data_IF_319676785234
#
_entry.id   IF_319676785234
#
_cell.length_a   1.000
_cell.length_b   1.000
_cell.length_c   1.000
_cell.angle_alpha   90.00
_cell.angle_beta   90.00
_cell.angle_gamma   90.00
#
_symmetry.space_group_name_H-M   'P 1'
#
loop_
_entity.id
_entity.type
_entity.pdbx_description
1 polymer ?
#
# COMPACT_ATOMS: atom_id res chain seq x y z
N UNK A 1 56.02 -14.62 26.46
CA UNK A 1 55.11 -15.64 26.41
C UNK A 1 54.25 -15.37 25.49
N UNK A 2 53.66 -16.22 24.31
CA UNK A 2 52.43 -16.79 24.06
C UNK A 2 51.46 -15.94 23.42
N UNK A 3 50.79 -15.60 22.55
CA UNK A 3 51.11 -16.83 21.61
C UNK A 3 49.72 -16.30 20.53
N UNK A 4 50.18 -15.97 18.88
CA UNK A 4 49.49 -16.11 17.87
C UNK A 4 49.02 -17.21 17.57
N UNK A 5 47.64 -17.32 17.16
CA UNK A 5 47.14 -18.46 15.79
C UNK A 5 45.72 -18.62 16.50
N UNK A 6 44.65 -18.13 15.59
CA UNK A 6 43.87 -18.60 14.58
C UNK A 6 43.13 -18.70 13.79
N UNK A 7 42.94 -18.32 12.53
CA UNK A 7 41.51 -18.42 11.80
C UNK A 7 42.06 -19.05 10.21
N UNK A 8 42.28 -19.95 9.58
CA UNK A 8 42.13 -20.73 8.78
C UNK A 8 40.86 -19.90 7.67
N UNK A 9 41.21 -19.30 6.04
CA UNK A 9 40.83 -20.18 5.17
C UNK A 9 40.76 -19.77 3.66
N UNK A 10 41.40 -21.22 3.19
CA UNK A 10 41.34 -20.68 1.83
C UNK A 10 40.39 -20.06 0.67
N UNK A 11 41.33 -19.53 -0.79
CA UNK A 11 40.81 -19.32 -1.52
C UNK A 11 39.82 -19.83 -2.40
N UNK A 12 38.47 -19.82 -2.76
CA UNK A 12 38.11 -20.31 -3.59
C UNK A 12 37.93 -19.70 -5.13
N UNK A 13 38.95 -20.13 -6.29
CA UNK A 13 38.20 -19.65 -7.34
C UNK A 13 37.55 -20.24 -8.31
N UNK A 14 36.98 -18.68 -8.56
CA UNK A 14 35.57 -18.99 -9.85
C UNK A 14 35.70 -17.69 -10.32
N UNK A 15 36.18 -17.52 -11.40
CA UNK A 15 36.01 -16.28 -12.59
C UNK A 15 36.92 -16.56 -14.07
N UNK A 16 36.57 -17.52 -14.65
CA UNK A 16 37.19 -17.63 -15.62
C UNK A 16 36.26 -17.45 -16.80
N UNK A 17 36.89 -16.48 -18.10
CA UNK A 17 36.55 -16.48 -19.22
C UNK A 17 36.74 -15.26 -19.95
N UNK A 18 37.85 -14.48 -20.14
CA UNK A 18 38.93 -13.40 -21.26
C UNK A 18 40.17 -13.51 -21.00
N UNK A 19 41.17 -14.22 -20.21
CA UNK A 19 42.28 -14.42 -20.11
C UNK A 19 42.84 -15.52 -21.29
N UNK A 20 42.35 -16.91 -21.77
CA UNK A 20 42.81 -17.79 -21.98
C UNK A 20 43.12 -17.71 -23.97
N UNK A 21 42.61 -17.36 -24.63
CA UNK A 21 42.53 -17.17 -25.78
C UNK A 21 43.84 -16.03 -26.37
N UNK A 22 44.51 -15.23 -25.36
CA UNK A 22 45.66 -14.62 -25.98
C UNK A 22 47.28 -15.17 -25.48
N UNK A 23 46.69 -16.28 -24.90
CA UNK A 23 48.47 -17.26 -24.51
C UNK A 23 48.55 -18.18 -25.30
N UNK A 24 47.55 -18.55 -26.20
CA UNK A 24 47.38 -19.61 -27.31
C UNK A 24 48.01 -19.64 -28.74
N UNK A 25 48.23 -17.84 -29.16
CA UNK A 25 48.75 -17.85 -30.20
C UNK A 25 50.41 -17.48 -30.22
N UNK A 26 50.76 -17.18 -29.16
CA UNK A 26 51.92 -17.12 -28.83
C UNK A 26 52.91 -18.17 -28.89
N UNK A 27 52.31 -19.71 -28.42
CA UNK A 27 52.96 -20.76 -28.44
C UNK A 27 52.80 -21.29 -29.76
N UNK A 28 52.73 -21.17 -30.95
CA UNK A 28 52.25 -21.57 -32.13
C UNK A 28 53.67 -20.66 -33.19
N UNK A 29 53.75 -19.61 -32.86
CA UNK A 29 54.81 -18.62 -33.90
C UNK A 29 56.24 -18.94 -33.17
N UNK A 30 56.42 -19.78 -32.11
CA UNK A 30 58.06 -20.04 -31.50
C UNK A 30 58.35 -21.51 -32.40
N UNK A 31 58.12 -22.44 -33.32
CA UNK A 31 57.93 -23.38 -34.53
C UNK A 31 58.37 -22.80 -36.06
N UNK A 32 58.42 -21.53 -36.10
CA UNK A 32 58.95 -21.35 -37.83
C UNK A 32 59.86 -20.85 -37.19
N UNK A 33 61.68 -20.43 -37.40
CA UNK A 33 62.18 -19.83 -37.72
C UNK A 33 62.11 -19.01 -38.86
N UNK A 34 61.71 -17.68 -38.77
CA UNK A 34 62.02 -16.07 -39.32
C UNK A 34 61.81 -15.27 -38.44
N UNK A 35 63.14 -14.47 -38.74
CA UNK A 35 63.36 -12.93 -38.41
C UNK A 35 62.43 -12.45 -38.60
N UNK A 36 61.43 -11.51 -38.03
CA UNK A 36 61.21 -10.59 -38.47
C UNK A 36 61.70 -9.51 -37.94
N UNK A 37 62.48 -8.67 -39.32
CA UNK A 37 62.26 -7.08 -39.20
C UNK A 37 61.37 -6.31 -38.98
N UNK A 38 62.16 -4.80 -38.60
CA UNK A 38 61.10 -3.80 -38.24
C UNK A 38 60.74 -3.29 -36.95
N UNK A 39 61.16 -2.23 -36.42
CA UNK A 39 60.93 -2.03 -34.99
C UNK A 39 59.72 -2.09 -34.19
N UNK A 40 59.00 -3.21 -33.45
CA UNK A 40 58.20 -3.16 -32.99
C UNK A 40 57.63 -1.76 -31.75
N UNK A 41 59.10 -1.78 -31.21
CA UNK A 41 58.91 -0.04 -30.59
C UNK A 41 58.65 0.93 -31.36
N UNK A 42 58.80 1.30 -32.41
CA UNK A 42 58.76 2.52 -33.40
C UNK A 42 56.90 2.72 -33.94
N UNK A 43 56.31 1.47 -33.49
CA UNK A 43 55.06 1.21 -33.58
C UNK A 43 54.04 1.76 -32.55
N UNK A 44 54.79 1.34 -31.60
CA UNK A 44 54.10 1.93 -30.23
C UNK A 44 54.46 3.08 -30.08
N UNK A 45 55.61 4.01 -30.54
CA UNK A 45 55.46 5.43 -30.08
C UNK A 45 54.63 6.12 -31.33
N UNK A 46 54.35 5.84 -32.44
CA UNK A 46 53.08 6.14 -33.43
C UNK A 46 51.96 5.98 -33.42
N UNK A 47 51.40 4.95 -31.79
CA UNK A 47 50.31 4.46 -31.81
C UNK A 47 49.95 5.57 -30.37
N UNK A 48 50.76 6.13 -30.09
CA UNK A 48 50.89 7.13 -29.01
C UNK A 48 50.11 8.89 -29.32
N UNK A 49 50.19 9.04 -30.62
CA UNK A 49 49.59 10.60 -30.96
C UNK A 49 48.76 10.54 -32.14
N UNK A 50 47.76 9.17 -31.54
CA UNK A 50 46.19 10.02 -32.31
C UNK A 50 45.66 10.27 -30.87
N UNK A 51 45.25 11.48 -30.49
CA UNK A 51 44.04 11.51 -29.42
C UNK A 51 43.34 11.67 -30.72
N UNK A 52 42.69 11.01 -31.14
CA UNK A 52 40.61 11.09 -31.80
C UNK A 52 40.35 11.15 -30.46
N UNK A 53 39.85 12.05 -30.33
CA UNK A 53 39.00 12.05 -29.29
C UNK A 53 37.45 11.35 -29.57
N UNK A 54 37.35 10.16 -29.13
CA UNK A 54 36.57 9.22 -29.08
C UNK A 54 35.84 9.94 -27.73
N UNK A 55 34.72 10.98 -28.13
CA UNK A 55 33.84 11.42 -27.57
C UNK A 55 33.01 10.39 -27.19
N UNK A 56 33.50 9.55 -25.37
CA UNK A 56 32.64 8.59 -25.09
C UNK A 56 31.79 9.57 -24.97
N UNK A 57 30.15 8.76 -25.33
CA UNK A 57 29.02 9.22 -24.82
C UNK A 57 29.41 8.17 -23.84
N UNK A 58 29.27 8.91 -22.59
CA UNK A 58 28.93 8.73 -21.58
C UNK A 58 27.63 8.26 -21.42
N UNK A 59 27.44 6.71 -22.00
CA UNK A 59 26.61 5.82 -22.08
C UNK A 59 26.26 6.11 -19.88
N UNK A 60 25.33 7.01 -19.58
CA UNK A 60 25.30 6.99 -18.34
C UNK A 60 25.47 6.49 -17.42
N UNK A 61 26.44 6.07 -16.14
CA UNK A 61 26.84 5.12 -15.68
C UNK A 61 25.49 4.37 -14.73
N UNK A 62 25.07 3.22 -15.48
CA UNK A 62 23.58 2.46 -14.87
C UNK A 62 24.21 2.49 -13.07
N UNK A 63 23.65 3.42 -12.72
CA UNK A 63 23.44 2.92 -11.28
C UNK A 63 23.32 2.00 -10.59
N UNK A 64 23.49 1.10 -9.82
CA UNK A 64 22.99 0.02 -9.70
C UNK A 64 21.87 0.57 -8.68
N UNK A 65 21.06 0.09 -9.19
CA UNK A 65 19.53 0.17 -8.24
C UNK A 65 19.62 -0.03 -6.99
N UNK A 66 20.01 0.35 -5.62
CA UNK A 66 20.27 -0.29 -4.66
C UNK A 66 18.69 0.10 -3.69
N UNK A 67 18.70 -0.99 -2.89
CA UNK A 67 16.99 -0.59 -2.57
C UNK A 67 17.78 -1.03 -1.07
N UNK A 68 17.27 -0.16 0.03
CA UNK A 68 17.73 0.28 1.42
C UNK A 68 16.31 -1.02 2.01
N UNK A 69 16.49 -1.92 3.10
CA UNK A 69 15.39 -3.17 3.66
C UNK A 69 16.29 -2.17 5.31
N UNK A 70 15.32 -1.99 5.95
CA UNK A 70 15.44 -1.29 6.86
C UNK A 70 15.25 -2.63 8.21
N UNK A 71 16.37 -2.93 9.06
CA UNK A 71 16.38 -4.27 10.00
C UNK A 71 15.32 -4.22 10.87
N UNK A 72 14.36 -3.11 10.94
CA UNK A 72 12.89 -2.96 11.52
C UNK A 72 12.03 -3.58 11.36
N UNK A 73 12.32 -3.97 9.81
CA UNK A 73 11.15 -4.96 8.99
C UNK A 73 10.54 -6.25 10.03
N UNK A 74 12.25 -6.77 10.84
CA UNK A 74 12.07 -7.86 11.69
C UNK A 74 11.44 -7.47 12.82
N UNK A 75 11.21 -6.12 13.25
CA UNK A 75 10.66 -6.10 14.61
C UNK A 75 9.17 -5.51 14.72
N UNK A 76 8.90 -5.35 13.03
CA UNK A 76 7.36 -5.21 13.26
C UNK A 76 6.24 -6.55 13.62
N UNK A 77 5.83 -6.03 14.91
CA UNK A 77 4.59 -6.77 15.20
C UNK A 77 3.68 -7.70 14.23
N UNK A 78 3.44 -6.88 12.91
CA UNK A 78 2.54 -7.82 12.11
C UNK A 78 3.64 -8.87 11.22
N UNK A 79 4.46 -8.29 10.80
CA UNK A 79 6.14 -9.29 10.38
C UNK A 79 6.31 -10.27 11.26
N UNK A 80 6.22 -10.15 12.70
CA UNK A 80 6.55 -11.05 13.69
C UNK A 80 5.54 -12.05 13.93
N UNK A 81 3.90 -11.73 13.87
CA UNK A 81 3.15 -12.76 14.39
C UNK A 81 1.94 -13.15 13.34
N UNK A 82 2.21 -12.06 12.72
CA UNK A 82 1.13 -12.33 11.28
C UNK A 82 1.52 -12.75 10.47
N UNK A 83 2.64 -12.60 9.83
CA UNK A 83 3.69 -13.24 8.36
C UNK A 83 3.76 -14.60 8.86
N UNK A 84 3.59 -15.59 7.43
CA UNK A 84 4.35 -16.94 7.85
C UNK A 84 5.37 -16.44 6.79
N UNK A 85 6.55 -17.72 6.82
CA UNK A 85 8.07 -17.24 6.50
C UNK A 85 7.92 -17.37 4.95
N UNK A 86 7.03 -17.96 4.37
CA UNK A 86 6.49 -17.42 2.89
C UNK A 86 6.08 -15.79 2.73
N UNK A 87 5.24 -15.48 3.01
CA UNK A 87 4.84 -14.01 3.30
C UNK A 87 6.20 -13.34 3.60
N UNK A 88 6.91 -13.33 4.39
CA UNK A 88 7.87 -12.76 4.66
C UNK A 88 8.95 -13.10 3.54
N UNK A 89 9.36 -14.05 2.69
CA UNK A 89 9.92 -14.17 1.85
C UNK A 89 9.21 -13.31 0.20
N UNK A 90 7.93 -13.12 0.62
CA UNK A 90 7.23 -12.56 -0.56
C UNK A 90 6.98 -11.01 -0.77
N UNK A 91 6.61 -10.54 1.00
CA UNK A 91 7.40 -9.59 1.40
C UNK A 91 8.31 -8.91 0.81
N UNK A 92 9.58 -9.21 1.01
CA UNK A 92 11.01 -9.21 0.94
C UNK A 92 11.02 -9.07 -0.61
N UNK A 93 10.95 -9.74 -1.44
CA UNK A 93 10.57 -9.68 -2.79
C UNK A 93 9.81 -8.51 -3.56
N UNK A 94 8.59 -8.17 -2.77
CA UNK A 94 8.26 -7.06 -3.63
C UNK A 94 8.31 -5.66 -2.87
N UNK A 95 9.43 -5.74 -1.99
CA UNK A 95 10.02 -4.20 -1.58
C UNK A 95 11.83 -4.35 -2.32
N UNK A 96 12.21 -5.46 -2.89
CA UNK A 96 13.60 -5.39 -3.54
C UNK A 96 13.87 -5.83 -5.01
N UNK A 97 12.70 -6.22 -5.45
CA UNK A 97 12.67 -6.71 -7.45
C UNK A 97 13.14 -5.49 -7.78
N UNK A 98 13.56 -5.63 -9.08
CA UNK A 98 14.07 -4.69 -10.21
C UNK A 98 13.35 -4.12 -10.78
N UNK A 99 11.74 -4.18 -10.54
CA UNK A 99 10.78 -3.26 -10.75
C UNK A 99 10.34 -2.28 -9.93
N UNK A 100 10.57 -2.64 -8.58
CA UNK A 100 10.06 -1.91 -7.61
C UNK A 100 10.68 -0.29 -7.81
N UNK A 101 10.42 0.57 -7.84
CA UNK A 101 9.94 2.16 -7.74
C UNK A 101 10.45 2.95 -6.84
N UNK A 102 10.90 4.08 -6.59
CA UNK A 102 10.74 4.92 -5.50
C UNK A 102 9.87 5.50 -5.04
N UNK A 103 8.47 5.37 -5.92
CA UNK A 103 7.54 5.42 -4.41
C UNK A 103 6.72 4.44 -4.96
N UNK A 104 6.85 2.82 -4.65
CA UNK A 104 6.40 2.24 -4.26
C UNK A 104 5.26 1.57 -5.26
N UNK A 105 5.03 1.73 -6.37
CA UNK A 105 3.54 1.74 -7.39
C UNK A 105 4.64 1.08 -8.79
N UNK A 106 4.29 -0.04 -9.38
CA UNK A 106 5.48 -0.36 -10.24
C UNK A 106 4.41 -1.41 -10.74
N UNK A 107 4.88 -1.43 -12.21
CA UNK A 107 4.08 -3.09 -12.73
C UNK A 107 5.15 -4.25 -12.96
N UNK A 108 4.33 -5.03 -12.46
CA UNK A 108 4.66 -6.27 -12.42
C UNK A 108 3.49 -7.40 -12.89
N UNK A 109 4.12 -8.54 -13.74
CA UNK A 109 3.05 -9.72 -13.91
C UNK A 109 2.80 -10.53 -12.68
N UNK A 110 2.12 -11.22 -12.40
CA UNK A 110 2.01 -12.34 -11.74
C UNK A 110 2.77 -13.93 -12.03
N UNK A 111 2.89 -13.76 -13.75
CA UNK A 111 4.02 -14.77 -14.27
C UNK A 111 5.56 -14.33 -13.99
N UNK A 112 5.60 -13.09 -13.70
CA UNK A 112 6.83 -13.18 -13.67
C UNK A 112 7.08 -12.84 -12.38
N UNK A 113 6.93 -12.66 -11.05
CA UNK A 113 6.77 -12.89 -9.31
C UNK A 113 6.52 -14.45 -9.26
N UNK A 114 5.83 -15.39 -10.17
CA UNK A 114 6.09 -16.52 -10.28
C UNK A 114 7.18 -17.31 -10.58
N UNK A 115 7.85 -16.64 -11.63
CA UNK A 115 9.02 -16.98 -12.26
C UNK A 115 10.32 -16.54 -11.12
N UNK A 116 10.48 -15.62 -10.65
CA UNK A 116 11.70 -15.19 -10.32
C UNK A 116 11.60 -15.97 -8.85
N UNK A 117 11.03 -16.29 -8.30
CA UNK A 117 9.95 -16.79 -7.16
C UNK A 117 10.42 -18.31 -6.96
N UNK A 118 10.11 -19.09 -8.38
CA UNK A 118 10.42 -20.20 -8.68
C UNK A 118 8.96 -21.33 -7.71
N UNK A 119 8.19 -20.12 -8.08
CA UNK A 119 6.03 -20.85 -7.36
C UNK A 119 5.59 -20.94 -8.40
N UNK A 120 4.37 -21.65 -8.29
CA UNK A 120 3.08 -21.48 -9.80
C UNK A 120 2.70 -19.86 -9.59
N UNK A 121 1.85 -19.83 -10.53
CA UNK A 121 1.16 -18.78 -10.95
C UNK A 121 0.04 -18.62 -9.67
N UNK A 122 -0.56 -19.50 -9.09
CA UNK A 122 -1.83 -19.99 -8.23
C UNK A 122 -1.35 -19.95 -6.92
N UNK A 123 -0.21 -20.17 -6.84
CA UNK A 123 0.41 -19.50 -5.52
C UNK A 123 0.92 -18.33 -5.47
N UNK A 124 1.45 -18.04 -6.43
CA UNK A 124 1.23 -16.08 -6.48
C UNK A 124 0.18 -15.73 -6.66
N UNK A 125 -0.94 -16.07 -7.32
CA UNK A 125 -2.47 -15.48 -7.11
C UNK A 125 -2.88 -15.61 -5.90
N UNK A 126 -2.57 -16.64 -4.88
CA UNK A 126 -3.26 -16.94 -3.58
C UNK A 126 -2.28 -16.04 -2.39
N UNK A 127 -0.67 -15.64 -2.87
CA UNK A 127 -0.28 -14.93 -1.49
C UNK A 127 -0.48 -13.19 -2.15
N UNK A 128 -0.51 -13.45 -3.18
CA UNK A 128 -1.33 -11.59 -3.98
C UNK A 128 -2.55 -11.49 -2.82
N UNK A 129 -3.39 -12.33 -2.83
CA UNK A 129 -5.10 -12.70 -2.46
C UNK A 129 -4.84 -12.46 -0.70
N UNK A 130 -3.60 -12.91 -0.50
CA UNK A 130 -3.72 -12.65 1.06
C UNK A 130 -3.03 -11.83 1.35
N UNK A 131 -1.99 -11.33 1.18
CA UNK A 131 -1.13 -9.80 1.22
C UNK A 131 -2.59 -8.38 1.09
N UNK A 132 -3.33 -8.45 -0.18
CA UNK A 132 -4.81 -7.58 -0.37
C UNK A 132 -5.65 -8.04 0.67
N UNK A 133 -5.92 -9.00 0.84
CA UNK A 133 -7.77 -8.73 1.59
C UNK A 133 -7.65 -9.13 3.37
N UNK A 134 -6.12 -10.32 3.58
CA UNK A 134 -5.67 -10.06 4.73
C UNK A 134 -4.58 -9.19 5.55
N UNK A 135 -3.83 -9.19 4.99
CA UNK A 135 -2.65 -8.09 5.38
C UNK A 135 -2.77 -7.03 5.12
N UNK A 136 -3.60 -6.77 4.46
CA UNK A 136 -3.84 -5.11 3.39
C UNK A 136 -2.41 -4.47 3.21
N UNK A 137 -1.61 -5.20 3.02
CA UNK A 137 -0.30 -4.27 2.67
C UNK A 137 -0.05 -4.08 1.42
N UNK A 138 -0.34 -4.49 0.34
CA UNK A 138 -0.66 -4.44 -1.09
C UNK A 138 -1.87 -4.35 -2.08
N UNK A 139 -1.75 -3.72 -2.83
CA UNK A 139 -3.12 -3.53 -3.79
C UNK A 139 -2.39 -3.65 -5.44
N UNK A 140 -3.42 -4.73 -5.64
CA UNK A 140 -2.43 -5.39 -7.25
C UNK A 140 -4.03 -4.97 -8.06
N UNK A 141 -3.98 -3.58 -9.31
CA UNK A 141 -4.63 -4.01 -9.79
C UNK A 141 -4.37 -4.98 -11.44
N UNK A 142 -4.93 -5.85 -11.83
CA UNK A 142 -4.65 -6.74 -13.05
C UNK A 142 -4.88 -6.70 -14.20
N UNK A 143 -5.75 -5.26 -14.44
CA UNK A 143 -5.50 -4.85 -15.75
C UNK A 143 -4.38 -3.78 -16.08
N UNK A 144 -3.90 -2.90 -15.21
CA UNK A 144 -2.92 -2.15 -15.58
C UNK A 144 -1.77 -2.87 -15.99
N UNK A 145 -1.58 -4.02 -14.27
CA UNK A 145 -0.61 -5.01 -13.98
C UNK A 145 0.11 -4.39 -13.39
N UNK A 146 -0.28 -3.72 -12.25
CA UNK A 146 0.64 -2.40 -11.24
C UNK A 146 0.02 -2.70 -9.63
N UNK A 147 1.20 -2.96 -9.14
CA UNK A 147 1.30 -3.52 -7.77
C UNK A 147 1.60 -1.88 -6.73
N UNK A 148 0.61 -1.51 -5.65
CA UNK A 148 0.84 -0.67 -5.21
C UNK A 148 1.23 -1.19 -3.45
N UNK A 149 2.55 -0.77 -2.93
CA UNK A 149 2.69 -0.80 -1.54
C UNK A 149 2.20 -0.16 -0.62
N UNK A 150 1.33 -0.31 0.21
CA UNK A 150 0.45 1.02 1.03
C UNK A 150 1.28 1.45 1.87
N UNK A 151 1.84 1.29 2.73
CA UNK A 151 2.87 1.70 3.14
C UNK A 151 4.30 2.35 3.28
N UNK A 152 4.49 2.17 1.68
CA UNK A 152 5.85 2.48 1.30
C UNK A 152 6.56 4.19 1.59
N UNK A 153 5.62 5.17 1.70
CA UNK A 153 6.46 6.51 1.73
C UNK A 153 6.54 6.89 2.92
N UNK A 154 6.23 6.11 3.84
CA UNK A 154 6.26 6.49 5.69
C UNK A 154 7.77 5.87 5.84
N UNK A 155 8.28 4.54 5.15
CA UNK A 155 9.76 4.09 4.96
C UNK A 155 10.60 4.79 3.92
N UNK A 156 10.42 5.15 2.93
CA UNK A 156 11.20 5.40 1.90
C UNK A 156 11.36 6.50 1.14
N UNK A 157 10.21 7.49 1.72
CA UNK A 157 9.97 8.95 1.36
C UNK A 157 10.29 10.01 2.60
N UNK A 158 11.49 9.52 3.35
CA UNK A 158 11.77 10.54 3.84
C UNK A 158 12.41 11.88 4.27
N UNK A 159 13.50 11.71 2.86
CA UNK A 159 14.27 12.91 2.62
C UNK A 159 13.79 12.94 1.62
N UNK A 160 13.09 14.64 0.71
CA UNK A 160 12.89 14.90 -0.33
C UNK A 160 14.19 15.77 -0.92
N UNK A 161 15.18 15.34 -1.66
CA UNK A 161 16.24 15.58 -2.44
C UNK A 161 16.23 15.85 -3.68
N UNK A 162 16.76 16.96 -4.46
CA UNK A 162 16.23 17.24 -6.21
C UNK A 162 16.04 16.02 -6.79
N UNK A 163 17.45 15.22 -6.80
CA UNK A 163 17.71 13.94 -7.44
C UNK A 163 16.73 12.46 -7.28
N UNK A 164 16.12 13.13 -6.45
CA UNK A 164 14.81 12.29 -5.02
C UNK A 164 13.73 12.48 -6.51
N UNK A 165 13.27 13.83 -5.99
CA UNK A 165 11.34 14.58 -6.73
C UNK A 165 11.74 14.31 -8.27
N UNK A 166 12.90 14.55 -9.28
CA UNK A 166 12.99 14.25 -10.33
C UNK A 166 12.90 13.02 -11.00
N UNK A 167 13.37 12.22 -9.79
CA UNK A 167 12.60 9.96 -10.04
C UNK A 167 11.25 10.16 -9.72
N UNK A 168 10.59 10.64 -8.87
CA UNK A 168 9.19 10.65 -8.59
C UNK A 168 8.62 10.94 -9.29
N UNK A 169 8.52 12.13 -9.86
CA UNK A 169 8.06 13.00 -11.10
C UNK A 169 8.10 12.44 -12.29
N UNK A 170 8.90 11.68 -12.44
CA UNK A 170 9.19 10.63 -14.18
C UNK A 170 8.01 9.31 -13.56
N UNK A 171 8.48 8.85 -12.40
CA UNK A 171 7.46 7.36 -12.02
C UNK A 171 6.07 7.73 -12.36
N UNK A 172 5.88 8.90 -11.78
CA UNK A 172 4.49 9.10 -11.32
C UNK A 172 4.00 9.31 -12.81
N UNK A 173 4.22 9.93 -13.81
CA UNK A 173 4.03 10.09 -14.73
C UNK A 173 4.06 8.43 -15.87
N UNK A 174 4.81 7.44 -15.69
CA UNK A 174 4.58 6.28 -16.08
C UNK A 174 3.50 5.28 -15.90
N UNK A 175 2.71 5.40 -14.26
CA UNK A 175 1.70 5.06 -13.78
C UNK A 175 0.49 5.19 -14.26
N UNK A 176 -0.17 3.79 -14.90
CA UNK A 176 -1.44 4.09 -15.76
C UNK A 176 -2.52 3.95 -14.73
N UNK A 177 -2.91 3.39 -13.21
CA UNK A 177 -3.74 3.23 -12.55
C UNK A 177 -3.62 4.08 -11.39
N UNK A 178 -4.37 5.26 -11.39
CA UNK A 178 -4.13 6.40 -10.39
C UNK A 178 -4.94 6.51 -8.96
N UNK A 179 -5.88 5.14 -9.15
CA UNK A 179 -6.87 4.57 -7.55
C UNK A 179 -5.03 4.08 -6.74
N UNK A 180 -4.39 3.55 -7.65
CA UNK A 180 -3.09 3.22 -6.11
C UNK A 180 -2.39 3.84 -5.65
N UNK A 181 -2.64 6.12 -6.15
CA UNK A 181 -1.95 6.23 -5.84
C UNK A 181 -2.28 7.02 -4.52
N UNK A 182 -4.00 7.08 -5.03
CA UNK A 182 -4.80 7.92 -3.81
C UNK A 182 -4.65 6.90 -2.51
N UNK A 183 -4.37 5.75 -2.63
CA UNK A 183 -3.81 4.80 -1.58
C UNK A 183 -2.29 5.31 -0.68
N UNK A 184 -1.53 5.63 -1.42
CA UNK A 184 -0.38 5.70 -0.99
C UNK A 184 -0.08 7.14 -0.45
N UNK A 185 -0.98 8.02 -1.11
CA UNK A 185 -0.92 9.70 -0.85
C UNK A 185 -0.55 9.87 1.04
N UNK A 186 -2.10 9.52 1.65
CA UNK A 186 -2.38 9.40 3.17
C UNK A 186 -0.98 8.84 3.75
N UNK A 187 -0.09 8.13 3.32
CA UNK A 187 1.38 7.39 4.17
C UNK A 187 2.37 8.29 3.94
N UNK A 188 2.26 9.58 3.09
CA UNK A 188 3.87 10.16 3.02
C UNK A 188 3.58 11.26 3.79
N UNK A 189 4.83 11.27 4.75
CA UNK A 189 5.17 12.36 5.52
C UNK A 189 5.39 13.60 5.27
N UNK A 190 6.55 13.48 4.37
CA UNK A 190 6.97 14.73 3.62
C UNK A 190 5.75 15.42 2.53
N UNK A 191 5.82 17.11 3.39
CA UNK A 191 4.55 17.41 2.65
C UNK A 191 5.30 17.70 0.89
N UNK A 192 6.22 17.83 0.70
CA UNK A 192 6.69 18.34 -0.69
C UNK A 192 6.20 17.10 -1.41
N UNK A 193 6.88 15.99 -1.47
CA UNK A 193 6.06 14.93 -2.14
C UNK A 193 4.98 14.81 -2.05
N UNK A 194 4.34 14.70 -0.95
CA UNK A 194 2.77 14.68 -0.92
C UNK A 194 1.95 15.43 -1.71
N UNK A 195 2.53 16.97 -2.25
CA UNK A 195 2.27 17.89 -3.00
C UNK A 195 2.60 17.85 -4.48
N UNK A 196 3.89 17.37 -4.50
CA UNK A 196 3.96 16.19 -5.90
C UNK A 196 2.82 15.64 -6.78
N UNK A 197 2.45 14.16 -5.71
CA UNK A 197 1.71 13.40 -5.89
C UNK A 197 -0.07 14.34 -5.56
N UNK A 198 -0.09 14.99 -4.96
CA UNK A 198 -1.67 16.14 -5.48
C UNK A 198 -1.72 16.48 -6.76
N UNK A 199 -0.22 17.32 -7.11
CA UNK A 199 -0.51 18.23 -8.24
C UNK A 199 -0.50 17.02 -9.32
N UNK A 200 -0.16 15.70 -9.74
CA UNK A 200 -0.32 15.13 -10.48
C UNK A 200 -1.83 14.34 -10.53
N UNK A 201 -2.57 13.97 -9.21
CA UNK A 201 -3.49 13.73 -9.74
C UNK A 201 -4.62 14.12 -9.85
N UNK A 202 -4.49 15.90 -9.58
CA UNK A 202 -5.52 16.50 -9.92
C UNK A 202 -5.25 16.96 -10.82
N UNK A 203 -4.23 17.39 -11.67
CA UNK A 203 -3.78 18.33 -12.71
C UNK A 203 -4.84 17.29 -13.78
N UNK A 204 -4.59 15.97 -13.99
CA UNK A 204 -5.40 15.27 -15.04
C UNK A 204 -7.07 15.23 -14.79
N UNK A 205 -7.55 15.96 -14.13
CA UNK A 205 -8.78 16.46 -13.84
C UNK A 205 -9.22 16.90 -14.98
N UNK A 206 -8.34 18.16 -15.44
CA UNK A 206 -8.65 19.08 -16.03
C UNK A 206 -8.82 19.28 -17.54
N UNK A 207 -8.16 17.85 -18.24
CA UNK A 207 -8.00 17.64 -19.76
C UNK A 207 -9.26 17.11 -20.49
N UNK A 208 -10.67 17.05 -20.06
CA UNK A 208 -11.70 17.07 -20.85
C UNK A 208 -12.54 17.98 -20.58
N UNK A 209 -12.37 18.72 -22.00
CA UNK A 209 -13.54 19.89 -22.77
C UNK A 209 -14.66 19.79 -21.97
N UNK A 210 -15.28 21.38 -22.03
CA UNK A 210 -16.24 21.18 -21.18
C UNK A 210 -17.78 21.09 -21.49
N UNK A 211 -18.49 21.68 -20.52
CA UNK A 211 -19.96 21.95 -20.32
C UNK A 211 -20.81 21.20 -19.05
N UNK A 212 -21.03 22.70 -18.23
CA UNK A 212 -21.80 22.14 -17.22
C UNK A 212 -20.90 22.49 -15.57
N UNK A 213 -21.07 23.71 -15.77
CA UNK A 213 -20.42 24.28 -14.15
C UNK A 213 -21.17 24.35 -13.30
N UNK A 214 -20.73 24.09 -11.45
CA UNK A 214 -21.49 24.63 -10.77
C UNK A 214 -21.30 22.71 -9.65
N UNK A 215 -21.36 21.64 -9.82
CA UNK A 215 -22.48 20.89 -8.82
C UNK A 215 -21.46 19.91 -8.04
N UNK A 216 -20.01 19.76 -8.70
CA UNK A 216 -18.95 18.73 -8.32
C UNK A 216 -18.27 19.22 -7.01
N UNK A 217 -17.99 20.39 -6.55
CA UNK A 217 -17.31 20.97 -5.74
C UNK A 217 -17.47 20.36 -4.54
N UNK A 218 -18.31 20.51 -3.85
CA UNK A 218 -19.10 20.15 -3.02
C UNK A 218 -19.45 18.36 -2.71
N UNK A 219 -19.41 17.69 -3.92
CA UNK A 219 -19.52 16.22 -3.04
C UNK A 219 -18.07 15.29 -2.86
N UNK A 220 -16.86 15.83 -3.62
CA UNK A 220 -15.51 15.52 -2.75
C UNK A 220 -15.37 15.72 -1.52
N UNK A 221 -15.51 17.04 -1.11
CA UNK A 221 -15.11 17.48 0.33
C UNK A 221 -16.15 16.61 1.13
N UNK A 222 -17.65 15.96 0.72
CA UNK A 222 -18.23 15.64 1.93
C UNK A 222 -17.49 13.71 1.70
N UNK A 223 -16.63 13.17 1.21
CA UNK A 223 -16.30 12.07 0.87
C UNK A 223 -15.23 12.11 1.37
N UNK A 224 -14.60 12.66 1.47
CA UNK A 224 -13.39 12.90 2.64
C UNK A 224 -13.57 13.25 4.31
N UNK A 225 -14.25 14.19 3.91
CA UNK A 225 -14.68 13.71 5.95
C UNK A 225 -15.50 12.89 6.66
N UNK A 226 -16.23 11.39 5.80
CA UNK A 226 -16.66 10.81 6.36
C UNK A 226 -16.04 9.71 6.38
N UNK A 227 -14.87 9.54 6.36
CA UNK A 227 -13.29 8.74 5.92
C UNK A 227 -12.67 8.31 7.16
N UNK A 228 -12.80 9.61 7.83
CA UNK A 228 -12.21 9.89 9.15
C UNK A 228 -12.92 9.38 10.52
N UNK A 229 -14.27 9.60 10.29
CA UNK A 229 -15.13 9.18 11.90
C UNK A 229 -15.40 7.55 11.57
N UNK A 230 -15.25 6.60 10.87
CA UNK A 230 -15.32 5.35 10.67
C UNK A 230 -14.29 4.75 11.43
N UNK A 231 -13.13 5.06 11.62
CA UNK A 231 -12.24 4.18 12.23
C UNK A 231 -11.23 4.67 13.41
N UNK A 232 -12.48 4.05 14.88
CA UNK A 232 -11.56 4.21 16.03
C UNK A 232 -10.26 2.85 16.25
N UNK A 233 -9.12 3.04 16.89
CA UNK A 233 -8.55 3.51 18.20
C UNK A 233 -7.02 2.84 18.82
N UNK A 234 -6.71 3.19 19.58
CA UNK A 234 -6.40 4.59 19.96
C UNK A 234 -5.12 4.70 20.17
N UNK A 235 -4.09 5.77 19.98
CA UNK A 235 -3.08 5.75 21.10
C UNK A 235 -2.27 7.18 20.43
N UNK A 236 -2.65 8.41 21.79
CA UNK A 236 -1.30 9.41 21.85
C UNK A 236 -1.37 10.66 20.79
N UNK A 237 -1.64 11.47 22.09
CA UNK A 237 -2.40 13.10 22.25
C UNK A 237 -1.60 14.22 21.92
N UNK A 238 -1.92 14.39 20.25
CA UNK A 238 -1.28 16.20 19.85
C UNK A 238 -2.28 16.72 18.71
N UNK A 239 -3.13 16.12 18.49
CA UNK A 239 -3.82 17.13 17.70
C UNK A 239 -5.31 17.66 17.58
N UNK A 240 -6.10 18.16 18.26
CA UNK A 240 -7.04 18.60 18.15
C UNK A 240 -6.92 20.04 19.23
N UNK A 241 -6.37 21.28 18.56
CA UNK A 241 -6.98 22.64 18.69
C UNK A 241 -8.25 22.62 18.51
N UNK A 242 -9.40 23.19 19.49
CA UNK A 242 -10.74 23.47 19.36
C UNK A 242 -11.32 24.47 18.29
N UNK A 243 -12.36 23.87 17.10
CA UNK A 243 -13.05 24.57 17.55
C UNK A 243 -14.88 23.62 17.93
N UNK A 244 -15.21 24.16 19.17
CA UNK A 244 -16.41 24.28 19.55
C UNK A 244 -17.36 22.48 18.93
N UNK A 245 -18.01 22.47 20.14
CA UNK A 245 -18.80 21.03 20.19
C UNK A 245 -19.56 21.11 19.53
N UNK A 246 -19.76 21.01 18.07
CA UNK A 246 -20.89 20.93 16.92
C UNK A 246 -21.23 19.33 16.67
N UNK A 247 -22.63 19.46 16.69
CA UNK A 247 -22.86 18.33 16.24
C UNK A 247 -23.01 17.58 15.11
N UNK A 248 -22.48 16.40 14.55
CA UNK A 248 -22.05 16.03 13.43
C UNK A 248 -23.26 15.33 12.51
N UNK A 249 -24.36 16.31 12.54
CA UNK A 249 -25.36 15.81 12.36
C UNK A 249 -25.66 15.24 10.53
N UNK A 250 -24.57 16.00 9.75
CA UNK A 250 -24.00 15.80 8.09
C UNK A 250 -23.83 14.27 8.16
N UNK A 251 -22.66 13.95 8.99
CA UNK A 251 -21.99 13.18 8.97
C UNK A 251 -23.10 11.57 9.21
N UNK A 252 -23.65 11.82 10.12
CA UNK A 252 -24.85 10.77 10.82
C UNK A 252 -25.44 10.41 9.24
N UNK A 253 -26.44 11.53 9.05
CA UNK A 253 -27.14 11.10 7.88
C UNK A 253 -26.49 10.93 6.66
N UNK A 254 -25.22 11.26 6.32
CA UNK A 254 -24.77 10.58 4.92
C UNK A 254 -24.73 9.25 5.04
N UNK A 255 -24.23 8.96 5.97
CA UNK A 255 -23.12 7.21 6.38
C UNK A 255 -25.12 6.68 6.05
N UNK A 256 -26.14 6.93 6.79
CA UNK A 256 -27.30 6.15 6.72
C UNK A 256 -28.02 6.10 5.26
N UNK A 257 -27.50 7.31 4.83
CA UNK A 257 -27.96 7.69 2.92
C UNK A 257 -27.06 6.92 2.11
N UNK A 258 -25.93 6.63 2.26
CA UNK A 258 -25.22 6.03 1.28
C UNK A 258 -25.44 4.19 1.69
N UNK A 259 -25.82 3.87 3.14
CA UNK A 259 -25.69 2.08 3.37
C UNK A 259 -27.37 1.74 2.93
N UNK A 260 -28.17 2.59 2.89
CA UNK A 260 -29.45 2.03 2.84
C UNK A 260 -29.97 2.79 1.22
N UNK A 261 -29.63 3.59 0.68
CA UNK A 261 -29.45 4.20 -0.38
C UNK A 261 -30.76 5.31 -0.41
N UNK A 262 -30.78 6.01 0.91
CA UNK A 262 -32.15 7.11 0.67
C UNK A 262 -31.25 7.90 0.85
N UNK A 263 -31.83 9.06 0.87
CA UNK A 263 -31.92 10.61 0.21
C UNK A 263 -32.32 11.86 2.13
N UNK A 264 -31.97 11.23 2.77
CA UNK A 264 -32.47 11.99 3.91
C UNK A 264 -32.15 13.41 4.12
N UNK A 265 -32.12 14.51 4.35
CA UNK A 265 -31.43 15.60 4.93
C UNK A 265 -31.75 15.59 6.08
N UNK A 266 -29.61 15.96 6.35
CA UNK A 266 -29.07 16.68 7.51
C UNK A 266 -29.87 17.71 8.02
N UNK A 267 -30.67 18.73 7.80
CA UNK A 267 -31.01 20.25 8.05
C UNK A 267 -32.20 20.11 8.53
N UNK A 268 -33.35 18.59 8.71
CA UNK A 268 -34.30 18.37 8.87
C UNK A 268 -34.69 18.67 10.15
N UNK A 269 -35.15 19.25 11.11
CA UNK A 269 -35.46 19.74 12.41
C UNK A 269 -36.11 18.42 13.17
N UNK A 270 -36.33 17.52 12.89
CA UNK A 270 -37.08 16.29 13.65
C UNK A 270 -36.27 15.73 13.65
N UNK A 271 -34.88 15.14 12.39
CA UNK A 271 -33.79 14.35 12.46
C UNK A 271 -32.81 15.02 13.47
N UNK A 272 -32.38 16.34 13.73
CA UNK A 272 -31.50 16.70 14.70
C UNK A 272 -31.99 16.90 15.78
N UNK A 273 -33.30 16.62 15.81
CA UNK A 273 -33.66 16.55 17.43
C UNK A 273 -33.67 15.14 18.47
N UNK A 274 -33.68 14.42 17.42
CA UNK A 274 -33.39 12.85 17.69
C UNK A 274 -31.82 12.66 18.06
N UNK A 275 -31.05 13.19 16.99
CA UNK A 275 -29.64 12.96 17.05
C UNK A 275 -29.18 13.60 18.19
N UNK A 276 -29.67 15.10 18.55
CA UNK A 276 -29.39 15.86 19.91
C UNK A 276 -29.76 15.51 20.74
N UNK A 277 -31.10 14.69 21.06
CA UNK A 277 -31.33 14.41 21.73
C UNK A 277 -30.49 12.76 22.60
N UNK A 278 -30.03 12.39 21.59
CA UNK A 278 -28.94 10.88 21.90
C UNK A 278 -27.52 11.49 22.37
N UNK A 279 -27.33 12.44 21.58
CA UNK A 279 -26.12 13.49 22.07
C UNK A 279 -25.91 13.74 23.31
N UNK A 280 -27.25 14.05 23.77
CA UNK A 280 -26.89 14.66 25.19
C UNK A 280 -27.05 13.76 26.57
N UNK A 281 -27.57 12.68 26.08
CA UNK A 281 -27.76 11.59 26.76
C UNK A 281 -26.00 10.52 26.68
N UNK A 282 -24.97 10.97 26.08
CA UNK A 282 -24.04 10.86 26.14
C UNK A 282 -23.34 9.87 24.93
N UNK A 283 -24.46 9.55 23.96
CA UNK A 283 -23.68 8.37 22.55
C UNK A 283 -23.00 9.56 21.88
N UNK A 284 -21.59 9.20 21.49
CA UNK A 284 -21.19 9.91 20.25
C UNK A 284 -21.35 9.04 19.13
N UNK A 285 -20.94 9.73 17.85
CA UNK A 285 -20.67 9.23 16.54
C UNK A 285 -20.89 7.43 16.23
N UNK A 286 -19.73 7.13 16.88
CA UNK A 286 -19.71 5.39 16.45
C UNK A 286 -20.76 5.18 17.25
N UNK A 287 -21.38 5.55 18.10
CA UNK A 287 -22.82 4.61 18.51
C UNK A 287 -23.65 4.72 17.55
N UNK A 288 -23.77 5.87 16.93
CA UNK A 288 -24.54 6.08 15.85
C UNK A 288 -24.63 5.19 14.51
N UNK A 289 -23.38 5.24 14.01
CA UNK A 289 -22.54 4.41 13.37
C UNK A 289 -22.96 2.82 13.30
N UNK A 290 -22.81 2.23 14.25
CA UNK A 290 -23.18 0.82 15.02
C UNK A 290 -24.67 0.60 15.11
N UNK A 291 -25.46 1.18 15.43
CA UNK A 291 -27.10 1.42 15.11
C UNK A 291 -27.47 1.39 13.92
N UNK A 292 -26.76 2.03 12.65
CA UNK A 292 -27.01 2.43 11.31
C UNK A 292 -26.73 1.11 10.96
N UNK A 293 -25.56 0.51 10.78
CA UNK A 293 -25.36 -0.34 10.41
C UNK A 293 -26.13 -2.13 10.89
N UNK A 294 -25.92 -2.31 12.06
CA UNK A 294 -26.64 -3.12 12.73
C UNK A 294 -28.03 -3.08 12.41
N UNK A 295 -28.60 -2.55 12.09
CA UNK A 295 -30.12 -2.47 11.78
C UNK A 295 -30.75 -2.46 10.08
N UNK A 296 -29.45 -1.83 9.52
CA UNK A 296 -29.67 -2.19 8.30
C UNK A 296 -29.52 -3.79 7.91
N UNK A 297 -28.46 -4.55 8.07
CA UNK A 297 -28.13 -5.70 7.91
C UNK A 297 -29.19 -6.63 8.29
N UNK A 298 -30.16 -6.28 9.50
CA UNK A 298 -31.52 -6.73 9.89
C UNK A 298 -32.59 -6.28 8.72
N UNK A 299 -32.48 -4.94 8.80
CA UNK A 299 -33.27 -4.94 7.76
C UNK A 299 -33.99 -4.11 6.39
N UNK A 300 -32.45 -4.59 5.46
CA UNK A 300 -32.61 -4.07 4.43
C UNK A 300 -33.33 -4.56 3.12
N UNK A 301 -32.83 -6.17 3.62
CA UNK A 301 -33.43 -7.01 2.76
C UNK A 301 -35.17 -7.82 3.17
N UNK A 302 -35.85 -7.18 4.40
CA UNK A 302 -36.70 -7.33 4.73
C UNK A 302 -38.30 -6.41 4.12
N UNK A 303 -39.03 -7.19 3.45
CA UNK A 303 -39.93 -6.49 2.72
C UNK A 303 -40.83 -5.82 3.56
N UNK A 304 -40.78 -6.22 4.93
CA UNK A 304 -41.95 -5.24 6.11
C UNK A 304 -41.16 -4.45 6.83
N UNK A 305 -39.59 -4.98 7.16
CA UNK A 305 -39.01 -4.18 8.07
C UNK A 305 -38.02 -2.80 7.29
N UNK A 306 -37.47 -2.62 6.34
CA UNK A 306 -36.71 -1.54 5.19
C UNK A 306 -37.66 -0.45 5.51
N UNK A 307 -39.12 -0.69 5.66
CA UNK A 307 -39.38 1.21 5.50
C UNK A 307 -39.26 1.95 6.74
N UNK A 308 -38.82 1.17 7.84
CA UNK A 308 -37.73 1.49 8.98
C UNK A 308 -36.92 1.88 9.24
N UNK A 309 -36.13 1.82 8.27
CA UNK A 309 -34.71 2.51 7.75
C UNK A 309 -34.47 3.79 7.66
N UNK A 310 -35.75 4.86 9.07
CA UNK A 310 -35.48 5.85 8.66
C UNK A 310 -34.59 7.14 10.14
N UNK A 311 -34.41 8.24 10.00
CA UNK A 311 -33.36 8.50 11.19
C UNK A 311 -34.61 8.69 12.34
N UNK A 312 -35.75 8.99 12.19
CA UNK A 312 -36.84 8.97 13.37
C UNK A 312 -37.00 7.48 14.30
N UNK A 313 -36.70 6.75 13.04
CA UNK A 313 -37.36 5.13 14.02
C UNK A 313 -35.99 4.86 14.61
N UNK A 314 -34.51 5.05 14.00
CA UNK A 314 -33.24 4.77 14.08
C UNK A 314 -32.93 5.64 15.50
N UNK A 315 -33.15 7.01 15.47
CA UNK A 315 -32.59 7.35 16.27
C UNK A 315 -33.66 8.42 17.60
N UNK A 316 -34.61 7.35 17.63
CA UNK A 316 -36.08 7.34 18.32
C UNK A 316 -35.31 6.51 19.90
N UNK A 317 -36.53 6.36 20.80
CA UNK A 317 -36.69 5.91 22.18
C UNK A 317 -35.94 4.45 22.26
N UNK A 318 -35.75 4.01 21.21
CA UNK A 318 -34.94 2.71 20.99
C UNK A 318 -33.59 2.71 20.67
N UNK A 319 -33.26 3.94 20.83
CA UNK A 319 -31.72 3.63 20.29
C UNK A 319 -30.92 2.94 21.18
N UNK A 320 -30.82 2.92 22.45
CA UNK A 320 -29.76 2.15 23.11
C UNK A 320 -30.29 0.52 23.14
N UNK A 321 -31.54 0.22 22.70
CA UNK A 321 -32.03 -1.07 22.65
C UNK A 321 -30.92 -1.85 21.60
N UNK A 322 -31.05 -1.04 20.21
CA UNK A 322 -30.46 -1.17 19.11
C UNK A 322 -28.92 -1.13 19.24
N UNK A 323 -28.71 -0.36 20.22
CA UNK A 323 -27.07 -0.43 20.35
C UNK A 323 -26.47 -1.90 21.39
N UNK A 324 -27.46 -2.23 22.04
CA UNK A 324 -27.07 -3.24 22.50
C UNK A 324 -27.61 -5.16 21.76
N UNK A 325 -27.76 -4.98 20.62
CA UNK A 325 -28.62 -6.16 20.16
C UNK A 325 -27.23 -6.86 19.31
N UNK A 326 -27.41 -8.29 19.62
CA UNK A 326 -26.19 -9.04 19.31
C UNK A 326 -26.49 -9.53 18.18
N UNK A 327 -25.65 -8.85 16.74
CA UNK A 327 -25.32 -8.96 15.71
C UNK A 327 -24.66 -7.97 14.88
N UNK A 328 -23.73 -8.25 14.80
CA UNK A 328 -22.75 -7.22 13.72
C UNK A 328 -21.42 -6.86 14.36
N UNK A 329 -20.28 -7.87 14.04
CA UNK A 329 -19.15 -7.63 14.27
C UNK A 329 -18.46 -7.73 15.41
N UNK A 330 -17.34 -8.15 16.00
CA UNK A 330 -16.60 -8.51 17.26
C UNK A 330 -15.99 -6.81 17.75
N UNK A 331 -17.05 -6.40 18.57
CA UNK A 331 -16.08 -5.39 19.24
C UNK A 331 -14.66 -5.71 20.51
N UNK A 332 -13.62 -5.24 20.02
CA UNK A 332 -12.41 -5.46 20.68
C UNK A 332 -12.70 -4.10 21.98
N UNK A 333 -12.63 -5.15 23.15
CA UNK A 333 -12.96 -4.53 24.54
C UNK A 333 -13.15 -5.40 25.64
N UNK A 334 -11.88 -5.53 26.37
CA UNK A 334 -11.88 -6.45 27.55
C UNK A 334 -12.71 -5.90 28.68
N UNK A 335 -13.60 -6.28 29.21
CA UNK A 335 -14.58 -6.33 30.24
C UNK A 335 -14.91 -7.41 31.10
N UNK A 336 -14.54 -8.16 32.17
CA UNK A 336 -14.69 -9.29 33.18
C UNK A 336 -15.97 -9.26 33.79
N UNK A 337 -16.93 -10.22 33.80
CA UNK A 337 -18.10 -10.06 34.61
C UNK A 337 -19.39 -11.25 34.62
N UNK A 338 -19.80 -12.06 35.03
CA UNK A 338 -20.60 -13.07 35.35
C UNK A 338 -22.00 -13.59 34.02
N UNK A 339 -22.27 -14.35 33.69
CA UNK A 339 -23.45 -15.18 33.93
C UNK A 339 -24.59 -15.11 33.61
N UNK A 340 -25.05 -14.94 32.66
CA UNK A 340 -26.38 -15.97 32.91
C UNK A 340 -26.73 -16.91 31.38
N UNK A 341 -27.22 -18.14 32.50
CA UNK A 341 -27.30 -19.48 31.56
C UNK A 341 -28.40 -19.41 30.61
N UNK A 342 -28.32 -19.65 29.55
CA UNK A 342 -29.70 -20.43 28.43
C UNK A 342 -28.92 -21.27 27.73
N UNK A 343 -29.68 -22.78 28.09
CA UNK A 343 -29.43 -23.91 26.92
C UNK A 343 -30.46 -23.78 25.31
N UNK A 344 -29.44 -23.95 24.21
CA UNK A 344 -30.04 -24.15 23.02
C UNK A 344 -28.89 -24.70 22.37
N UNK A 345 -29.56 -25.83 22.06
CA UNK A 345 -28.86 -26.95 20.77
C UNK A 345 -28.08 -26.23 19.54
N UNK A 346 -26.18 -26.81 19.81
CA UNK A 346 -25.95 -27.03 18.54
C UNK A 346 -26.35 -27.69 17.65
N UNK A 347 -26.78 -27.07 16.29
CA UNK A 347 -27.17 -27.94 15.29
C UNK A 347 -25.37 -28.19 14.04
N UNK A 348 -25.49 -29.06 13.66
CA UNK A 348 -24.28 -29.71 13.03
C UNK A 348 -24.49 -29.45 11.91
N UNK A 349 -23.61 -29.35 10.84
CA UNK A 349 -23.02 -28.84 9.30
C UNK A 349 -24.20 -30.61 8.42
N UNK A 350 -25.08 -31.68 9.49
CA UNK A 350 -25.76 -32.59 8.84
C UNK A 350 -26.75 -32.07 8.68
N UNK A 351 -27.37 -31.12 9.31
CA UNK A 351 -28.98 -30.64 9.20
C UNK A 351 -29.66 -29.44 8.12
N UNK A 352 -29.05 -29.56 7.02
CA UNK A 352 -29.47 -28.80 6.02
C UNK A 352 -29.78 -29.80 4.93
N UNK A 353 -31.07 -29.86 4.54
CA UNK A 353 -31.41 -30.48 3.27
C UNK A 353 -30.98 -30.00 1.98
N UNK A 354 -30.60 -30.10 1.03
CA UNK A 354 -29.53 -29.60 0.34
C UNK A 354 -30.80 -28.23 -0.73
#
# INVERSE_FOLDING_TARGET
MKGYLNVLLLPRKSCISVGRTFLRLNHLSAQAGQKPSEDFHDVLLRLGSQRTAFRTHKEGEQMANFRQVYVEFWQDPKVLEELTPEDKYFYLYLLTNPNTTQIGVYRITKKRMAFDMGYSPESVNSLLDRFQHHHKLVVYNSETREIAIIKWGKYNLKKAGKPMMDCIEKELKQIEDKTLLELIFPHIPNDAIREAFSRYVNDTYDDTSPCSGQEKEKEEEEEKELKDILSGKPDDASFYKNEKDEIPYKLIIDLLNKVVGTRYRPTTPKTRKDIKARWNEGFRFEDFKHVILVKTEEWLNDPAMNRFLRPETLFGTKFESYLNQKGGLPHGGLHKGASSSSRGRNISQDDIPY
#
